data_IF_795285095527
#
_entry.id   IF_795285095527
#
_cell.length_a   1.000
_cell.length_b   1.000
_cell.length_c   1.000
_cell.angle_alpha   90.00
_cell.angle_beta   90.00
_cell.angle_gamma   90.00
#
_symmetry.space_group_name_H-M   'P 1'
#
loop_
_entity.id
_entity.type
_entity.pdbx_description
1 polymer ?
#
# COMPACT_ATOMS: atom_id res chain seq x y z
N UNK A 1 17.42 78.78 -20.27
CA UNK A 1 17.93 77.68 -21.12
C UNK A 1 18.56 76.94 -21.11
N UNK A 2 17.59 75.79 -21.80
CA UNK A 2 17.29 74.42 -22.09
C UNK A 2 19.01 73.19 -22.34
N UNK A 3 18.36 72.60 -22.75
CA UNK A 3 17.52 71.06 -23.53
C UNK A 3 17.85 70.18 -22.24
N UNK A 4 16.47 69.33 -21.88
CA UNK A 4 15.93 67.65 -23.17
C UNK A 4 16.75 67.39 -24.09
N UNK A 5 16.80 65.88 -23.00
CA UNK A 5 17.32 64.51 -23.71
C UNK A 5 18.18 63.74 -24.15
N UNK A 6 17.76 62.54 -24.31
CA UNK A 6 17.16 61.56 -24.31
C UNK A 6 17.04 60.31 -23.48
N UNK A 7 15.80 59.46 -23.74
CA UNK A 7 15.39 58.30 -22.73
C UNK A 7 15.75 57.41 -23.43
N UNK A 8 16.82 56.24 -22.96
CA UNK A 8 17.03 54.81 -23.20
C UNK A 8 15.70 54.12 -22.62
N UNK A 9 14.89 53.64 -23.24
CA UNK A 9 13.89 52.55 -23.01
C UNK A 9 14.83 51.00 -23.11
N UNK A 10 14.54 50.58 -22.06
CA UNK A 10 14.82 49.29 -21.57
C UNK A 10 13.98 48.28 -22.16
N UNK A 11 13.97 47.68 -23.39
CA UNK A 11 13.29 46.86 -23.95
C UNK A 11 13.07 45.56 -22.92
N UNK A 12 11.51 44.85 -22.82
CA UNK A 12 11.59 43.88 -21.85
C UNK A 12 11.51 42.77 -22.96
N UNK A 13 12.94 41.98 -22.41
CA UNK A 13 12.71 40.59 -22.95
C UNK A 13 11.52 39.70 -22.52
N UNK A 14 11.15 38.62 -23.46
CA UNK A 14 9.99 37.81 -23.14
C UNK A 14 10.22 36.95 -22.07
N UNK A 15 9.60 37.28 -20.67
CA UNK A 15 9.37 36.44 -19.46
C UNK A 15 9.44 35.18 -19.39
N UNK A 16 10.40 34.25 -19.13
CA UNK A 16 10.28 32.84 -18.73
C UNK A 16 9.45 32.27 -18.34
N UNK A 17 8.31 31.87 -19.16
CA UNK A 17 7.17 31.08 -19.15
C UNK A 17 6.81 29.47 -19.08
N UNK A 18 8.12 29.39 -20.06
CA UNK A 18 8.50 27.59 -19.84
C UNK A 18 9.50 26.87 -18.89
N UNK A 19 9.87 27.65 -17.58
CA UNK A 19 10.29 26.94 -16.52
C UNK A 19 9.05 26.66 -15.40
N UNK A 20 8.42 27.39 -15.19
CA UNK A 20 7.41 27.16 -14.21
C UNK A 20 6.26 26.02 -14.80
N UNK A 21 6.24 25.97 -15.79
CA UNK A 21 5.27 24.69 -15.86
C UNK A 21 5.89 23.38 -16.36
N UNK A 22 7.83 23.21 -16.50
CA UNK A 22 8.54 22.16 -16.64
C UNK A 22 8.93 21.35 -15.08
N UNK A 23 8.81 22.94 -14.01
CA UNK A 23 9.04 22.46 -13.08
C UNK A 23 7.53 21.94 -11.99
N UNK A 24 6.31 22.26 -12.78
CA UNK A 24 5.31 21.73 -12.01
C UNK A 24 4.91 20.28 -12.66
N UNK A 25 5.27 20.56 -13.50
CA UNK A 25 5.60 18.93 -14.19
C UNK A 25 6.33 17.81 -13.79
N UNK A 26 7.82 18.17 -13.19
CA UNK A 26 8.32 17.41 -12.56
C UNK A 26 7.77 17.30 -11.23
N UNK A 27 7.49 18.55 -10.43
CA UNK A 27 6.90 17.66 -9.29
C UNK A 27 5.54 17.29 -8.99
N UNK A 28 4.56 17.17 -10.07
CA UNK A 28 3.79 16.12 -10.10
C UNK A 28 4.22 15.14 -10.30
N UNK A 29 5.23 14.82 -11.24
CA UNK A 29 5.77 13.57 -11.70
C UNK A 29 6.56 12.74 -10.40
N UNK A 30 7.21 13.64 -9.95
CA UNK A 30 7.68 13.55 -8.52
C UNK A 30 7.27 13.01 -7.64
N UNK A 31 6.24 13.30 -7.59
CA UNK A 31 4.68 13.37 -6.03
C UNK A 31 4.36 11.83 -6.75
N UNK A 32 3.76 11.76 -8.23
CA UNK A 32 3.04 10.52 -8.64
C UNK A 32 3.96 8.97 -8.53
N UNK A 33 5.59 9.94 -8.54
CA UNK A 33 6.34 8.24 -8.82
C UNK A 33 6.31 8.06 -6.73
N UNK A 34 6.89 8.91 -6.12
CA UNK A 34 6.84 8.78 -4.61
C UNK A 34 5.78 8.01 -4.01
N UNK A 35 4.37 9.13 -4.62
CA UNK A 35 2.98 7.99 -4.68
C UNK A 35 2.82 6.52 -4.69
N UNK A 36 3.60 6.34 -5.85
CA UNK A 36 3.54 4.65 -6.77
C UNK A 36 4.30 3.52 -5.60
N UNK A 37 5.44 4.24 -5.39
CA UNK A 37 6.34 3.69 -4.66
C UNK A 37 6.02 3.82 -3.26
N UNK A 38 5.45 4.64 -2.52
CA UNK A 38 4.39 4.55 -1.21
C UNK A 38 3.02 3.65 -1.14
N UNK A 39 2.69 3.80 -2.43
CA UNK A 39 1.56 2.62 -2.28
C UNK A 39 1.46 1.18 -3.01
N UNK A 40 2.66 1.41 -4.20
CA UNK A 40 3.24 -0.70 -3.49
C UNK A 40 3.81 -0.77 -2.60
N UNK A 41 4.37 0.02 -1.84
CA UNK A 41 5.15 -0.39 -1.03
C UNK A 41 3.80 -1.11 0.60
N UNK A 42 3.00 -0.66 -0.12
CA UNK A 42 2.18 -1.31 1.31
C UNK A 42 1.12 -2.88 0.88
N UNK A 43 1.47 -3.37 -0.06
CA UNK A 43 0.98 -4.57 -0.21
C UNK A 43 2.19 -6.03 0.38
N UNK A 44 1.27 -6.93 1.21
CA UNK A 44 1.70 -7.72 2.13
C UNK A 44 2.60 -9.10 0.96
N UNK A 45 2.68 -9.36 1.50
CA UNK A 45 3.30 -10.80 0.73
C UNK A 45 1.89 -12.14 0.55
N UNK A 46 0.77 -11.99 1.60
CA UNK A 46 -0.08 -12.62 2.31
C UNK A 46 -1.04 -12.43 1.06
N UNK A 47 -1.12 -10.78 0.91
CA UNK A 47 -2.43 -10.52 -0.02
C UNK A 47 -1.92 -10.72 -1.81
N UNK A 48 -0.39 -10.16 -1.58
CA UNK A 48 -0.52 -10.82 -2.97
C UNK A 48 -0.78 -12.51 -3.17
N UNK A 49 -0.33 -13.13 -2.34
CA UNK A 49 -0.53 -15.00 -2.51
C UNK A 49 -2.23 -15.24 -2.60
N UNK A 50 -2.89 -14.46 -1.77
CA UNK A 50 -4.17 -14.40 -2.27
C UNK A 50 -5.03 -14.10 -3.48
N UNK A 51 -4.36 -12.95 -3.62
CA UNK A 51 -4.48 -12.48 -5.04
C UNK A 51 -4.43 -13.19 -6.48
N UNK A 52 -3.33 -13.93 -6.14
CA UNK A 52 -2.47 -15.01 -7.48
C UNK A 52 -3.33 -16.11 -6.98
N UNK A 53 -3.89 -16.92 -5.79
CA UNK A 53 -4.82 -18.13 -5.55
C UNK A 53 -5.72 -17.92 -5.81
N UNK A 54 -6.52 -16.77 -5.97
CA UNK A 54 -8.12 -16.28 -6.34
C UNK A 54 -8.06 -16.17 -7.85
N UNK A 55 -7.00 -15.44 -8.80
CA UNK A 55 -6.64 -15.59 -10.08
C UNK A 55 -6.56 -16.86 -10.35
N UNK A 56 -5.76 -17.69 -10.22
CA UNK A 56 -5.56 -19.04 -11.03
C UNK A 56 -6.91 -20.43 -10.26
N UNK A 57 -7.52 -20.03 -9.45
CA UNK A 57 -8.59 -20.57 -8.94
C UNK A 57 -10.07 -19.96 -10.05
N UNK A 58 -10.51 -18.74 -10.24
CA UNK A 58 -11.75 -18.17 -10.31
C UNK A 58 -11.40 -16.82 -11.70
N UNK A 59 -10.30 -17.03 -12.22
CA UNK A 59 -9.49 -16.70 -13.58
C UNK A 59 -10.40 -14.99 -13.14
N UNK A 60 -11.09 -14.83 -14.48
CA UNK A 60 -11.32 -13.41 -14.40
C UNK A 60 -12.86 -13.04 -14.11
N UNK A 61 -13.44 -13.85 -13.21
CA UNK A 61 -14.85 -13.95 -13.18
C UNK A 61 -14.36 -13.42 -11.17
N UNK A 62 -13.07 -13.26 -10.93
CA UNK A 62 -12.72 -12.36 -9.52
C UNK A 62 -12.46 -10.73 -9.50
N UNK A 63 -11.70 -10.59 -10.55
CA UNK A 63 -11.39 -9.23 -10.81
C UNK A 63 -12.36 -8.38 -10.33
N UNK A 64 -13.97 -8.14 -10.90
CA UNK A 64 -14.45 -7.41 -10.10
C UNK A 64 -14.16 -6.55 -8.91
N UNK A 65 -13.44 -8.22 -7.77
CA UNK A 65 -13.38 -7.49 -6.17
C UNK A 65 -12.42 -6.25 -5.83
N UNK A 66 -11.16 -6.19 -7.26
CA UNK A 66 -10.54 -5.08 -7.13
C UNK A 66 -11.11 -3.65 -6.81
N UNK A 67 -11.46 -3.06 -7.98
CA UNK A 67 -12.16 -2.02 -8.31
C UNK A 67 -13.38 -1.65 -6.96
N UNK A 68 -14.09 -2.76 -6.41
CA UNK A 68 -15.02 -2.35 -5.48
C UNK A 68 -14.60 -2.71 -3.75
N UNK A 69 -13.28 -3.09 -4.16
CA UNK A 69 -12.49 -2.80 -2.55
C UNK A 69 -11.85 -1.56 -2.50
N UNK A 70 -11.21 -0.93 -3.61
CA UNK A 70 -10.72 0.16 -3.63
C UNK A 70 -11.16 1.64 -2.91
N UNK A 71 -12.65 1.55 -3.45
CA UNK A 71 -13.26 2.58 -2.62
C UNK A 71 -13.52 2.43 -1.40
N UNK A 72 -13.76 1.40 -1.09
CA UNK A 72 -13.47 0.78 0.87
C UNK A 72 -12.44 1.06 1.37
N UNK A 73 -11.39 0.56 0.90
CA UNK A 73 -9.68 0.82 1.27
C UNK A 73 -9.78 2.27 1.45
N UNK A 74 -10.07 3.09 0.48
CA UNK A 74 -10.05 4.36 0.55
C UNK A 74 -10.75 5.19 1.57
N UNK A 75 -11.87 4.44 1.78
CA UNK A 75 -12.81 5.55 2.70
C UNK A 75 -12.30 5.18 3.97
N UNK A 76 -11.57 3.88 4.17
CA UNK A 76 -11.37 3.13 5.86
C UNK A 76 -9.92 4.40 6.08
N UNK A 77 -8.85 3.65 5.18
CA UNK A 77 -7.58 4.54 5.45
C UNK A 77 -7.62 6.27 5.41
N UNK A 78 -8.52 7.27 4.44
CA UNK A 78 -9.14 8.62 4.72
C UNK A 78 -9.54 8.35 6.25
N UNK A 79 -10.52 7.64 7.00
CA UNK A 79 -10.98 8.35 7.83
C UNK A 79 -10.49 7.77 9.12
N UNK A 80 -9.03 6.87 8.73
CA UNK A 80 -8.38 6.62 10.02
C UNK A 80 -7.44 7.47 10.07
N UNK A 81 -7.29 8.21 9.25
CA UNK A 81 -6.17 9.36 8.80
C UNK A 81 -6.59 10.85 9.34
N UNK A 82 -7.78 10.81 8.82
CA UNK A 82 -8.75 12.42 9.77
C UNK A 82 -9.36 11.77 11.16
N UNK A 83 -8.93 10.68 11.61
CA UNK A 83 -9.27 10.11 13.10
C UNK A 83 -8.10 10.71 13.79
N UNK A 84 -6.99 10.53 13.41
CA UNK A 84 -5.45 10.78 13.84
C UNK A 84 -5.36 12.42 13.78
N UNK A 85 -5.25 13.02 12.68
CA UNK A 85 -4.99 14.59 12.91
C UNK A 85 -6.02 15.28 13.76
N UNK A 86 -7.54 15.01 13.68
CA UNK A 86 -8.02 15.89 14.19
C UNK A 86 -8.37 15.20 15.89
N UNK A 87 -8.49 14.23 16.29
CA UNK A 87 -8.16 13.96 17.43
C UNK A 87 -6.31 14.28 18.17
N UNK A 88 -5.33 14.03 17.23
CA UNK A 88 -4.23 14.22 17.74
C UNK A 88 -3.79 12.98 18.71
N UNK A 89 -4.35 11.88 18.41
CA UNK A 89 -3.89 10.94 19.28
C UNK A 89 -4.04 9.74 18.54
N UNK A 90 -3.88 8.67 18.59
CA UNK A 90 -3.98 7.68 18.40
C UNK A 90 -4.56 6.46 18.37
N UNK A 91 -5.43 5.76 17.37
CA UNK A 91 -6.85 5.27 17.69
C UNK A 91 -7.28 4.56 18.88
N UNK A 92 -6.01 3.94 19.13
CA UNK A 92 -6.31 3.09 20.62
C UNK A 92 -6.61 3.78 22.01
N UNK A 93 -5.24 5.22 21.49
CA UNK A 93 -5.80 5.94 22.76
C UNK A 93 -6.94 6.52 22.90
N UNK A 94 -7.87 7.01 21.33
CA UNK A 94 -9.00 7.45 21.28
C UNK A 94 -9.76 6.49 21.42
N UNK A 95 -9.99 5.55 21.67
CA UNK A 95 -11.03 4.30 21.72
C UNK A 95 -11.24 4.23 23.40
N UNK A 96 -9.54 3.82 24.47
CA UNK A 96 -9.29 4.07 25.51
C UNK A 96 -10.03 5.21 26.45
N UNK A 97 -10.41 6.73 25.64
CA UNK A 97 -10.72 8.01 26.04
C UNK A 97 -12.52 8.06 25.88
N UNK A 98 -12.63 7.09 25.05
CA UNK A 98 -14.35 6.99 24.47
C UNK A 98 -15.50 6.54 24.70
N UNK A 99 -14.43 4.84 25.02
CA UNK A 99 -15.34 3.33 25.47
C UNK A 99 -14.78 3.10 26.47
N UNK A 100 -15.71 2.26 27.29
CA UNK A 100 -15.46 1.53 29.02
C UNK A 100 -14.33 0.16 28.40
N UNK A 101 -13.72 -0.18 29.27
CA UNK A 101 -12.74 -0.95 29.35
C UNK A 101 -13.05 -1.96 29.21
N UNK A 102 -14.52 -2.80 28.82
CA UNK A 102 -15.04 -4.23 28.04
C UNK A 102 -15.30 -3.50 26.61
N UNK A 103 -14.91 -2.56 26.09
CA UNK A 103 -15.15 -2.79 24.62
C UNK A 103 -13.43 -2.95 24.19
N UNK A 104 -12.48 -1.86 24.75
CA UNK A 104 -11.64 -1.83 24.67
C UNK A 104 -10.37 -2.86 24.84
N UNK A 105 -10.65 -3.67 25.79
CA UNK A 105 -9.79 -4.52 25.96
C UNK A 105 -9.92 -5.82 24.45
N UNK A 106 -11.13 -6.30 24.56
CA UNK A 106 -11.23 -7.37 23.61
C UNK A 106 -10.85 -6.79 21.98
N UNK A 107 -11.47 -5.37 21.66
CA UNK A 107 -10.59 -4.85 20.52
C UNK A 107 -9.37 -4.74 20.63
N UNK A 108 -8.43 -4.90 21.34
CA UNK A 108 -7.09 -4.31 21.73
C UNK A 108 -6.50 -5.96 21.05
N UNK A 109 -7.09 -6.80 21.83
CA UNK A 109 -6.85 -8.29 22.14
C UNK A 109 -7.05 -8.71 20.76
N UNK A 110 -8.35 -8.54 19.84
CA UNK A 110 -8.25 -8.82 18.45
C UNK A 110 -7.43 -7.90 17.29
N UNK A 111 -7.49 -6.66 17.52
CA UNK A 111 -6.00 -6.51 17.00
C UNK A 111 -4.88 -7.30 17.10
N UNK A 112 -4.05 -7.28 18.41
CA UNK A 112 -3.34 -8.22 18.42
C UNK A 112 -2.96 -9.03 17.96
N UNK A 113 -4.02 -10.14 17.86
CA UNK A 113 -4.33 -11.69 17.51
C UNK A 113 -4.33 -11.22 15.74
N UNK A 114 -4.81 -10.71 15.35
CA UNK A 114 -5.38 -10.23 13.66
C UNK A 114 -3.52 -9.91 13.15
N UNK A 115 -2.94 -8.76 13.96
CA UNK A 115 -1.70 -8.36 13.16
C UNK A 115 -0.19 -9.41 13.71
N UNK A 116 -1.10 -10.53 14.69
CA UNK A 116 0.40 -11.89 14.71
C UNK A 116 -0.30 -12.42 13.47
N UNK A 117 -1.46 -13.22 13.08
CA UNK A 117 -1.66 -13.66 11.86
C UNK A 117 -1.13 -13.57 10.37
N UNK A 118 -1.30 -12.14 10.47
CA UNK A 118 -0.69 -11.31 9.34
C UNK A 118 0.59 -11.45 9.23
N UNK A 119 1.72 -11.07 10.38
CA UNK A 119 2.68 -11.32 10.19
C UNK A 119 2.99 -13.06 10.38
N UNK A 120 2.32 -13.60 10.39
CA UNK A 120 2.87 -14.81 10.66
C UNK A 120 2.77 -15.53 9.12
N UNK A 121 1.59 -14.96 8.39
CA UNK A 121 1.15 -15.18 6.81
C UNK A 121 2.08 -14.25 6.09
N UNK A 122 2.67 -13.57 6.25
CA UNK A 122 3.63 -13.05 5.46
C UNK A 122 4.87 -13.61 5.62
N UNK A 123 5.43 -13.85 6.55
CA UNK A 123 6.45 -15.24 6.72
C UNK A 123 6.60 -16.04 6.00
N UNK A 124 5.09 -17.10 6.06
CA UNK A 124 4.78 -18.15 5.31
C UNK A 124 5.28 -17.81 3.82
N UNK A 125 4.58 -16.82 3.14
CA UNK A 125 3.90 -16.37 2.25
C UNK A 125 5.87 -16.46 1.41
N UNK A 126 6.28 -15.68 2.01
CA UNK A 126 8.20 -15.15 1.89
C UNK A 126 8.86 -16.45 1.62
N UNK A 127 8.50 -17.88 2.47
CA UNK A 127 8.82 -19.25 2.95
C UNK A 127 8.14 -19.62 1.42
N UNK A 128 6.79 -19.79 1.25
CA UNK A 128 6.71 -20.33 0.04
C UNK A 128 7.03 -19.93 -1.07
N UNK A 129 7.79 -18.77 -1.53
CA UNK A 129 8.13 -18.02 -2.23
C UNK A 129 9.45 -18.13 -2.54
N UNK A 130 10.56 -18.60 -1.87
CA UNK A 130 11.66 -18.91 -1.25
C UNK A 130 12.05 -20.08 -1.83
N UNK A 131 10.99 -21.07 -1.29
CA UNK A 131 10.47 -22.52 -1.68
C UNK A 131 10.56 -23.05 -3.29
N UNK A 132 9.87 -21.76 -3.68
CA UNK A 132 9.83 -22.21 -5.48
C UNK A 132 11.25 -22.38 -6.04
N UNK A 133 12.44 -21.25 -5.41
CA UNK A 133 13.60 -21.21 -5.82
C UNK A 133 14.70 -22.05 -5.68
N UNK A 134 14.76 -22.47 -4.12
CA UNK A 134 15.47 -23.41 -3.39
C UNK A 134 14.61 -24.81 -2.99
N UNK A 135 14.97 -25.63 -3.31
CA UNK A 135 14.26 -26.95 -2.89
C UNK A 135 14.88 -27.46 -1.27
N UNK A 136 14.49 -26.34 -0.05
CA UNK A 136 14.93 -26.59 1.07
C UNK A 136 13.89 -27.09 2.05
N UNK A 137 13.88 -27.78 3.17
CA UNK A 137 12.64 -27.94 3.85
C UNK A 137 11.62 -26.60 4.05
N UNK A 138 10.43 -26.59 4.04
CA UNK A 138 9.78 -25.19 4.32
C UNK A 138 9.56 -24.40 6.01
N UNK A 139 10.03 -25.32 6.69
CA UNK A 139 10.11 -25.14 7.67
C UNK A 139 11.74 -24.54 8.77
N UNK A 140 12.50 -25.16 7.40
CA UNK A 140 13.85 -23.96 7.51
C UNK A 140 13.68 -22.50 7.09
N UNK A 141 13.30 -22.68 6.12
CA UNK A 141 12.73 -21.48 4.84
C UNK A 141 12.57 -20.50 6.00
N UNK A 142 11.12 -20.95 6.41
CA UNK A 142 10.42 -20.11 7.65
C UNK A 142 11.15 -19.44 8.95
N UNK A 143 11.82 -20.58 9.33
CA UNK A 143 12.80 -20.02 10.54
C UNK A 143 13.82 -19.34 9.82
N UNK A 144 14.58 -19.11 8.77
CA UNK A 144 15.57 -18.29 8.74
C UNK A 144 14.86 -16.77 7.92
N UNK A 145 14.13 -16.88 7.36
CA UNK A 145 13.36 -16.01 7.26
C UNK A 145 12.87 -14.67 7.73
N UNK A 146 12.08 -15.78 8.94
CA UNK A 146 12.02 -14.94 10.63
C UNK A 146 13.15 -14.37 11.19
N UNK A 147 14.27 -15.29 11.38
CA UNK A 147 15.65 -14.58 12.31
C UNK A 147 15.93 -13.64 10.96
N UNK A 148 16.08 -13.54 9.63
CA UNK A 148 16.45 -12.74 8.97
C UNK A 148 15.30 -11.31 9.26
N UNK A 149 14.14 -11.05 8.92
CA UNK A 149 13.71 -9.68 9.57
C UNK A 149 13.73 -9.62 10.73
N UNK A 150 14.22 -10.38 11.58
CA UNK A 150 14.40 -10.08 13.33
C UNK A 150 15.78 -9.45 13.49
N UNK A 151 16.86 -10.15 12.62
CA UNK A 151 17.82 -9.51 12.60
C UNK A 151 18.21 -8.11 11.93
N UNK A 152 16.94 -8.06 10.92
CA UNK A 152 17.47 -6.45 10.67
C UNK A 152 16.25 -5.70 11.00
N UNK A 153 15.30 -6.25 12.00
CA UNK A 153 14.36 -5.27 12.94
C UNK A 153 15.46 -4.45 13.75
N UNK A 154 16.39 -5.54 14.17
CA UNK A 154 17.03 -5.43 15.60
C UNK A 154 18.45 -4.24 15.35
N UNK A 155 18.80 -4.88 14.07
CA UNK A 155 20.38 -4.26 13.96
C UNK A 155 20.44 -3.50 12.80
N UNK A 156 19.05 -3.19 11.60
CA UNK A 156 18.91 -2.27 10.74
C UNK A 156 18.65 -1.06 10.65
N UNK A 157 19.80 -0.08 10.08
CA UNK A 157 19.32 1.58 10.36
C UNK A 157 18.33 1.61 9.70
N UNK A 158 17.57 3.39 9.73
CA UNK A 158 16.94 3.48 9.12
C UNK A 158 17.05 3.80 7.76
N UNK A 159 18.10 4.22 7.20
CA UNK A 159 18.64 4.33 5.69
C UNK A 159 18.72 2.93 5.20
N UNK A 160 19.35 1.74 5.66
CA UNK A 160 18.99 0.51 5.29
C UNK A 160 17.70 0.09 4.95
N UNK A 161 17.11 -0.01 5.71
CA UNK A 161 15.50 -0.22 5.76
C UNK A 161 14.93 0.35 4.99
N UNK A 162 14.90 2.00 4.62
CA UNK A 162 14.14 2.72 3.45
C UNK A 162 14.71 2.38 2.29
N UNK A 163 16.12 2.12 2.28
CA UNK A 163 16.54 1.71 0.96
C UNK A 163 16.12 0.17 -0.08
N UNK A 164 15.98 -0.62 1.23
CA UNK A 164 15.41 -2.12 0.71
C UNK A 164 14.04 -1.87 0.50
N UNK A 165 12.54 -1.09 1.18
CA UNK A 165 11.82 -0.75 1.05
C UNK A 165 11.52 -0.09 -0.55
N UNK A 166 12.41 0.53 -0.81
CA UNK A 166 12.24 1.35 -1.76
C UNK A 166 12.89 0.46 -3.19
N UNK A 167 13.71 -0.53 -2.76
CA UNK A 167 13.87 -1.55 -4.28
C UNK A 167 12.45 -2.85 -4.05
N UNK A 168 11.90 -3.34 -2.73
CA UNK A 168 10.76 -4.05 -2.91
C UNK A 168 9.61 -3.58 -3.78
N UNK A 169 9.56 -1.94 -3.09
CA UNK A 169 8.08 -1.07 -3.84
C UNK A 169 8.52 -1.54 -5.39
N UNK A 170 9.69 -1.46 -5.66
CA UNK A 170 10.38 -1.31 -7.46
C UNK A 170 10.20 -2.62 -8.21
N UNK A 171 10.07 -3.10 -7.24
CA UNK A 171 10.06 -4.70 -7.65
C UNK A 171 8.62 -5.03 -8.18
N UNK A 172 7.53 -4.73 -7.52
CA UNK A 172 6.06 -5.00 -7.63
C UNK A 172 5.68 -4.71 -9.01
N UNK A 173 6.73 -3.21 -9.64
CA UNK A 173 6.66 -3.12 -11.47
C UNK A 173 6.83 -4.29 -12.14
N UNK A 174 7.40 -5.68 -11.57
CA UNK A 174 7.53 -6.46 -12.36
C UNK A 174 6.05 -7.30 -12.63
N UNK A 175 5.13 -6.90 -11.85
CA UNK A 175 4.16 -7.44 -11.67
C UNK A 175 3.20 -6.74 -13.30
N UNK A 176 3.85 -5.51 -13.72
CA UNK A 176 3.17 -4.66 -14.78
C UNK A 176 3.72 -5.68 -16.19
N UNK A 177 4.85 -6.22 -16.12
CA UNK A 177 5.92 -7.49 -17.27
C UNK A 177 4.85 -8.56 -17.16
N UNK A 178 4.73 -9.22 -15.63
CA UNK A 178 4.02 -10.27 -15.60
C UNK A 178 2.61 -10.16 -16.43
N UNK A 179 1.79 -8.93 -16.04
CA UNK A 179 0.48 -8.63 -17.15
C UNK A 179 0.87 -8.75 -18.42
N UNK A 180 1.58 -8.14 -18.74
CA UNK A 180 1.80 -7.85 -20.12
C UNK A 180 2.15 -9.82 -21.03
N UNK A 181 3.04 -10.43 -19.88
CA UNK A 181 3.24 -11.82 -20.43
C UNK A 181 2.77 -12.53 -20.62
N UNK A 182 1.42 -12.73 -19.78
CA UNK A 182 0.44 -13.51 -19.51
C UNK A 182 -0.76 -13.29 -20.57
N UNK A 183 -0.58 -12.17 -21.35
CA UNK A 183 -1.39 -11.87 -22.68
C UNK A 183 -2.76 -12.43 -22.66
N UNK A 184 -3.40 -11.08 -21.55
CA UNK A 184 -4.73 -11.69 -21.28
C UNK A 184 -5.97 -11.16 -22.40
N UNK A 185 -6.95 -11.75 -22.22
CA UNK A 185 -7.83 -11.49 -23.51
C UNK A 185 -8.07 -10.21 -23.04
N UNK A 186 -8.68 -9.27 -23.35
CA UNK A 186 -9.06 -7.83 -23.29
C UNK A 186 -10.52 -8.42 -23.09
N UNK A 187 -11.52 -8.87 -23.73
CA UNK A 187 -12.86 -8.68 -23.30
C UNK A 187 -13.26 -9.28 -22.35
N UNK A 188 -12.75 -10.66 -21.78
CA UNK A 188 -12.81 -11.38 -20.57
C UNK A 188 -12.31 -10.82 -19.34
N UNK A 189 -11.41 -10.05 -19.67
CA UNK A 189 -11.15 -8.91 -18.87
C UNK A 189 -11.75 -8.09 -18.21
N UNK A 190 -12.04 -7.17 -18.91
CA UNK A 190 -12.73 -5.92 -19.07
C UNK A 190 -14.24 -6.28 -18.29
N UNK A 191 -14.77 -7.68 -19.29
CA UNK A 191 -16.27 -8.36 -18.55
C UNK A 191 -15.90 -8.47 -17.03
N UNK A 192 -14.72 -9.19 -16.48
CA UNK A 192 -14.30 -9.49 -15.23
C UNK A 192 -14.23 -8.68 -14.34
N UNK A 193 -14.22 -7.47 -14.36
CA UNK A 193 -13.70 -6.10 -13.82
C UNK A 193 -14.65 -5.81 -13.44
N UNK A 194 -15.92 -5.25 -14.53
CA UNK A 194 -17.22 -4.27 -14.49
C UNK A 194 -18.20 -5.16 -14.22
N UNK A 195 -18.13 -6.51 -14.36
CA UNK A 195 -19.15 -7.21 -14.47
C UNK A 195 -19.56 -8.20 -13.14
N UNK A 196 -20.13 -8.24 -12.03
CA UNK A 196 -19.57 -8.72 -10.39
C UNK A 196 -20.52 -10.40 -11.12
N UNK A 197 -19.79 -11.21 -11.36
CA UNK A 197 -20.08 -12.58 -11.40
C UNK A 197 -19.81 -12.93 -9.47
N UNK A 198 -21.40 -13.25 -9.24
CA UNK A 198 -21.04 -14.12 -7.85
C UNK A 198 -21.63 -15.41 -7.99
N UNK A 199 -20.36 -16.01 -7.31
CA UNK A 199 -20.39 -17.87 -7.29
C UNK A 199 -20.75 -18.03 -6.13
N UNK A 200 -21.89 -18.42 -5.88
CA UNK A 200 -22.16 -19.00 -3.99
C UNK A 200 -21.52 -20.54 -3.69
N UNK A 201 -20.12 -20.66 -4.03
CA UNK A 201 -19.38 -21.91 -3.85
C UNK A 201 -18.74 -21.48 -2.69
N UNK A 202 -18.59 -22.94 -1.93
CA UNK A 202 -17.16 -22.49 -1.02
C UNK A 202 -16.04 -21.90 -1.07
N UNK A 203 -15.17 -22.09 -2.53
CA UNK A 203 -14.05 -21.89 -2.90
C UNK A 203 -13.89 -20.21 -2.89
N UNK A 204 -15.01 -19.24 -3.67
CA UNK A 204 -15.24 -18.14 -3.97
C UNK A 204 -15.68 -17.52 -2.77
N UNK A 205 -16.40 -18.21 -1.88
CA UNK A 205 -16.83 -17.52 -0.11
C UNK A 205 -15.44 -17.28 0.20
N UNK A 206 -14.66 -18.09 0.49
CA UNK A 206 -13.61 -18.27 0.92
C UNK A 206 -12.52 -17.11 0.34
N UNK A 207 -12.20 -17.23 -0.53
CA UNK A 207 -11.27 -16.07 -1.01
C UNK A 207 -11.91 -14.78 -1.34
N UNK A 208 -13.05 -14.51 -1.08
CA UNK A 208 -14.14 -13.31 -1.11
C UNK A 208 -13.79 -12.63 0.14
N UNK A 209 -13.44 -13.77 1.40
CA UNK A 209 -13.38 -13.15 2.51
C UNK A 209 -11.89 -12.65 2.56
N UNK A 210 -11.24 -13.41 2.37
CA UNK A 210 -9.75 -13.50 2.70
C UNK A 210 -9.57 -12.39 1.78
N UNK A 211 -9.60 -12.28 0.48
CA UNK A 211 -9.31 -10.51 -0.14
C UNK A 211 -10.10 -9.35 0.69
N UNK A 212 -11.03 -9.55 1.03
CA UNK A 212 -11.60 -8.19 2.02
C UNK A 212 -10.47 -8.27 2.77
N UNK A 213 -10.87 -9.19 3.91
CA UNK A 213 -9.80 -9.30 5.36
C UNK A 213 -8.46 -8.92 4.89
N UNK A 214 -7.60 -9.16 4.29
CA UNK A 214 -6.19 -9.12 3.87
C UNK A 214 -6.07 -7.28 2.93
N UNK A 215 -7.28 -6.75 2.45
CA UNK A 215 -7.70 -5.35 1.76
C UNK A 215 -7.84 -4.47 3.40
N UNK A 216 -8.57 -4.85 4.03
CA UNK A 216 -8.98 -3.86 5.42
C UNK A 216 -8.14 -4.71 6.53
N UNK A 217 -7.13 -4.78 6.43
CA UNK A 217 -6.34 -5.25 7.88
C UNK A 217 -6.03 -4.02 8.91
N UNK A 218 -6.72 -5.23 10.36
CA UNK A 218 -6.62 -3.44 11.23
C UNK A 218 -5.18 -3.38 11.55
N UNK A 219 -4.09 -3.24 11.42
CA UNK A 219 -3.03 -3.24 11.59
C UNK A 219 -3.08 -1.35 10.76
N UNK A 220 -3.59 -1.51 9.05
CA UNK A 220 -3.62 -0.43 8.85
C UNK A 220 -4.32 0.76 9.23
N UNK A 221 -5.00 0.63 10.19
CA UNK A 221 -5.73 1.71 10.73
C UNK A 221 -5.30 2.30 11.89
N UNK A 222 -4.50 1.48 12.50
CA UNK A 222 -3.99 1.80 13.80
C UNK A 222 -2.16 2.63 12.95
N UNK A 223 -1.58 2.11 12.08
CA UNK A 223 -0.41 2.31 11.64
C UNK A 223 -0.90 4.30 11.11
N UNK A 224 -2.02 4.13 9.91
CA UNK A 224 -2.26 5.19 9.24
C UNK A 224 -2.74 6.44 10.46
N UNK A 225 -3.59 6.17 11.69
CA UNK A 225 -3.85 6.82 12.93
C UNK A 225 -2.40 7.66 13.91
N UNK A 226 -1.54 6.51 13.67
CA UNK A 226 -0.47 7.20 14.48
C UNK A 226 0.89 7.73 13.76
N UNK A 227 0.95 7.72 12.16
CA UNK A 227 1.65 8.35 11.14
C UNK A 227 1.31 9.79 11.52
N UNK A 228 -0.34 10.33 11.14
CA UNK A 228 -0.68 10.95 11.38
C UNK A 228 0.08 12.17 12.39
N UNK A 229 -0.31 11.26 13.43
CA UNK A 229 -0.73 11.83 14.63
C UNK A 229 1.55 12.36 14.38
N UNK A 230 2.48 11.60 14.50
CA UNK A 230 3.84 11.84 14.44
C UNK A 230 4.16 12.72 13.35
N UNK A 231 3.41 12.55 12.37
CA UNK A 231 3.87 13.84 11.52
C UNK A 231 3.11 15.34 11.64
N UNK A 232 2.31 15.65 12.50
CA UNK A 232 2.25 16.37 13.32
C UNK A 232 2.94 17.71 14.49
N UNK A 233 3.73 16.53 14.98
CA UNK A 233 4.70 16.65 16.27
C UNK A 233 5.93 16.87 15.30
N UNK A 234 6.58 16.67 14.50
CA UNK A 234 7.35 16.88 14.00
C UNK A 234 7.97 17.96 13.08
#
# INVERSE_FOLDING_TARGET
MSAQGPKGVYVGGPQVAGSHERQHGRRVLKALRLGLVTGAADDDPSAIGTYAAAGASLGYSFLWTAPVTLPMMFGVVYLSAKLGQVAGQGLFALIRSHYPRWIFYPALIGVLIGNTFEAASNIGGMAAALNVLAPVPFAWVVIGTALAILALQIWGSYLQIRNIFRWLALSLLAYVGAAFLARPELLPTLKGTFLPTIQFNKEFLTLLVAVIGTTLSAYLYTWQSNQEVEEKIT
#
